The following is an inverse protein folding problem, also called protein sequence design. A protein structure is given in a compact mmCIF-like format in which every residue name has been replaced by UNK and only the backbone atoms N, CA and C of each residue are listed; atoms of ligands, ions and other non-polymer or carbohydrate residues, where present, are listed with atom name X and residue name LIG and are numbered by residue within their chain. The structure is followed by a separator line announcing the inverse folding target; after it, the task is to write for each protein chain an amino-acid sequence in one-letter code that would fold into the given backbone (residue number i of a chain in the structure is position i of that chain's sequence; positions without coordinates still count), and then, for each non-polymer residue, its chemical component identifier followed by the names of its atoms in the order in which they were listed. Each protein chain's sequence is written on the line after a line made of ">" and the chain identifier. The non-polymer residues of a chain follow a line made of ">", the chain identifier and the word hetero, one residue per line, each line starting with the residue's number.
data_IF_092824460040
#
_entry.id   IF_092824460040
#
_cell.length_a   1.000
_cell.length_b   1.000
_cell.length_c   1.000
_cell.angle_alpha   90.00
_cell.angle_beta   90.00
_cell.angle_gamma   90.00
#
_symmetry.space_group_name_H-M   'P 1'
#
loop_
_entity.id
_entity.type
_entity.pdbx_description
1 polymer ?
#
# COMPACT_ATOMS: atom_id res chain seq x y z
N UNK A 1 18.78 -19.90 2.54
CA UNK A 1 19.88 -19.36 2.12
C UNK A 1 20.51 -18.58 2.77
N UNK A 2 22.42 -18.64 2.73
CA UNK A 2 22.88 -17.56 3.68
C UNK A 2 22.85 -16.07 2.84
N UNK A 3 23.70 -15.35 3.81
CA UNK A 3 23.58 -13.75 3.14
C UNK A 3 25.09 -13.68 2.19
N UNK A 4 24.99 -12.86 0.89
CA UNK A 4 25.39 -12.91 0.34
C UNK A 4 25.93 -11.45 0.21
N UNK A 5 27.39 -11.06 -0.15
CA UNK A 5 27.39 -9.92 -0.77
C UNK A 5 27.37 -9.20 -2.29
N UNK A 6 27.05 -8.40 -2.45
CA UNK A 6 26.34 -7.63 -3.71
C UNK A 6 26.53 -6.28 -3.81
N UNK A 7 27.11 -6.16 -5.27
CA UNK A 7 27.87 -4.86 -5.61
C UNK A 7 27.40 -4.11 -6.40
N UNK A 8 26.08 -3.26 -6.10
CA UNK A 8 25.78 -2.56 -7.03
C UNK A 8 25.99 -0.81 -7.63
N UNK A 9 25.92 -0.42 -8.61
CA UNK A 9 26.05 0.91 -8.74
C UNK A 9 24.70 1.47 -8.54
N UNK A 10 23.61 2.54 -7.51
CA UNK A 10 22.99 2.84 -7.29
C UNK A 10 22.58 3.99 -7.20
N UNK A 11 22.12 5.35 -8.56
CA UNK A 11 22.04 6.40 -8.45
C UNK A 11 23.57 6.98 -8.55
N UNK A 12 23.92 6.25 -9.74
CA UNK A 12 25.82 6.80 -10.25
C UNK A 12 26.97 6.79 -8.72
N UNK A 13 26.28 5.93 -7.80
CA UNK A 13 27.43 5.68 -6.58
C UNK A 13 27.59 4.02 -6.05
N UNK A 14 28.41 3.59 -6.73
CA UNK A 14 28.77 2.35 -5.92
C UNK A 14 28.45 1.93 -4.47
N UNK A 15 27.66 0.56 -4.60
CA UNK A 15 27.33 0.80 -2.70
C UNK A 15 27.55 -1.02 -3.07
N UNK A 16 28.00 -1.37 -1.86
CA UNK A 16 27.91 -2.94 -1.05
C UNK A 16 27.05 -2.88 -0.68
N UNK A 17 25.88 -4.05 -0.75
CA UNK A 17 24.85 -4.30 -0.20
C UNK A 17 24.64 -6.06 0.74
N UNK A 18 24.55 -6.46 1.44
CA UNK A 18 24.40 -7.71 1.74
C UNK A 18 22.71 -8.33 1.97
N UNK A 19 22.93 -9.33 1.76
CA UNK A 19 21.36 -10.39 1.38
C UNK A 19 21.06 -11.39 1.28
N UNK A 20 20.20 -12.03 1.39
CA UNK A 20 19.78 -13.48 0.80
C UNK A 20 19.80 -13.04 -0.86
N UNK A 21 19.81 -14.46 -1.43
CA UNK A 21 19.74 -14.51 -3.34
C UNK A 21 18.48 -13.92 -3.78
N UNK A 22 17.23 -14.41 -2.87
CA UNK A 22 16.21 -14.27 -3.11
C UNK A 22 15.43 -13.23 -2.77
N UNK A 23 16.31 -12.16 -1.52
CA UNK A 23 15.77 -10.62 -1.06
C UNK A 23 15.41 -10.25 -2.39
N UNK A 24 14.64 -9.37 -2.52
CA UNK A 24 13.98 -8.48 -3.44
C UNK A 24 14.91 -7.45 -3.76
N UNK A 25 14.98 -6.49 -4.78
CA UNK A 25 15.62 -5.32 -4.78
C UNK A 25 15.22 -4.26 -4.51
N UNK A 26 13.85 -4.36 -3.94
CA UNK A 26 13.14 -3.44 -3.25
C UNK A 26 13.39 -3.19 -1.98
N UNK A 27 13.12 -4.24 -1.12
CA UNK A 27 13.58 -4.78 0.34
C UNK A 27 14.58 -3.76 0.53
N UNK A 28 15.74 -4.39 -0.54
CA UNK A 28 17.53 -3.51 -0.34
C UNK A 28 17.60 -2.03 -0.35
N UNK A 29 16.69 -1.73 -1.69
CA UNK A 29 16.25 -0.06 -1.70
C UNK A 29 15.90 0.57 -1.11
N UNK A 30 14.77 -0.32 0.10
CA UNK A 30 14.05 0.68 0.64
C UNK A 30 14.62 0.68 1.97
N UNK A 31 15.20 -0.77 2.54
CA UNK A 31 14.89 -0.90 4.13
C UNK A 31 16.40 -1.03 4.04
N UNK A 32 17.25 -1.08 3.26
CA UNK A 32 19.01 -1.22 3.64
C UNK A 32 19.23 0.45 2.94
N UNK A 33 19.45 0.90 1.88
CA UNK A 33 19.98 2.28 1.34
C UNK A 33 18.74 3.04 1.83
N UNK A 34 17.20 2.90 2.35
CA UNK A 34 16.31 3.95 2.61
C UNK A 34 16.35 5.14 1.72
N UNK A 35 16.03 4.60 0.28
CA UNK A 35 15.51 4.98 -0.83
C UNK A 35 14.14 4.59 -1.25
N UNK A 36 13.19 5.45 -0.30
CA UNK A 36 11.74 5.28 0.22
C UNK A 36 11.11 5.86 -1.45
N UNK A 37 11.70 6.58 -1.88
CA UNK A 37 11.16 6.89 -3.06
C UNK A 37 10.79 5.87 -4.22
N UNK A 38 11.53 4.64 -3.92
CA UNK A 38 10.53 3.13 -4.30
C UNK A 38 9.48 2.62 -3.62
N UNK A 39 8.31 2.78 -4.22
CA UNK A 39 7.40 2.68 -3.27
C UNK A 39 6.72 1.12 -3.48
N UNK A 40 6.64 0.25 -2.12
CA UNK A 40 5.88 -0.71 -2.12
C UNK A 40 4.07 -0.56 -2.02
N UNK A 41 3.66 -0.56 -3.23
CA UNK A 41 2.41 -1.08 -3.15
C UNK A 41 2.26 -2.21 -3.18
N UNK A 42 1.87 -3.53 -3.73
CA UNK A 42 1.29 -4.77 -4.24
C UNK A 42 2.39 -5.47 -3.60
N UNK A 43 3.60 -5.53 -3.53
CA UNK A 43 4.79 -6.31 -3.46
C UNK A 43 4.96 -7.71 -4.43
N UNK A 44 4.16 -7.31 -5.45
CA UNK A 44 3.64 -8.77 -6.34
C UNK A 44 3.62 -8.46 -7.70
N UNK A 45 4.26 -7.81 -8.39
CA UNK A 45 4.43 -7.11 -9.42
C UNK A 45 3.14 -6.52 -10.43
N UNK A 46 2.28 -5.98 -9.46
CA UNK A 46 0.83 -5.78 -10.48
C UNK A 46 0.54 -3.94 -10.44
N UNK A 47 0.74 -3.46 -9.93
CA UNK A 47 0.62 -1.66 -9.44
C UNK A 47 2.06 -0.97 -10.27
N UNK A 48 3.11 -1.72 -10.41
CA UNK A 48 4.74 -0.46 -10.98
C UNK A 48 5.10 0.29 -9.77
N UNK A 49 4.29 0.78 -8.57
CA UNK A 49 5.15 2.08 -7.75
C UNK A 49 6.27 1.56 -7.19
N UNK A 50 6.98 0.35 -7.40
CA UNK A 50 8.36 0.39 -7.09
C UNK A 50 9.12 -0.18 -8.44
N UNK A 51 8.93 0.88 -9.38
CA UNK A 51 8.95 1.16 -10.69
C UNK A 51 10.75 1.74 -10.59
N UNK A 52 11.83 0.99 -11.12
CA UNK A 52 13.23 1.55 -10.92
C UNK A 52 14.13 1.48 -12.42
N UNK A 53 14.89 2.03 -12.92
CA UNK A 53 15.44 1.78 -14.09
C UNK A 53 16.72 1.10 -13.85
N UNK A 54 16.85 -0.33 -14.33
CA UNK A 54 17.47 -1.02 -14.20
C UNK A 54 18.80 -1.26 -15.59
N UNK A 55 19.76 -0.93 -15.53
CA UNK A 55 20.51 -0.98 -16.92
C UNK A 55 19.52 -0.54 -18.33
N UNK A 56 19.40 0.57 -18.18
CA UNK A 56 18.92 1.35 -19.06
C UNK A 56 17.20 1.18 -19.25
N UNK A 57 16.72 -0.24 -18.00
CA UNK A 57 15.46 -0.60 -18.73
C UNK A 57 14.25 -0.42 -17.30
N UNK A 58 13.19 0.06 -17.53
CA UNK A 58 12.16 0.09 -16.52
C UNK A 58 11.43 -1.39 -15.91
N UNK A 59 12.02 -1.42 -14.55
CA UNK A 59 11.77 -2.86 -14.16
C UNK A 59 10.89 -2.73 -13.11
N UNK A 60 10.24 -4.08 -12.14
CA UNK A 60 9.72 -3.24 -11.15
C UNK A 60 10.21 -4.34 -10.25
N UNK A 61 11.07 -3.09 -9.27
CA UNK A 61 11.61 -4.19 -7.93
C UNK A 61 11.76 -4.77 -6.93
N UNK A 62 10.22 -5.25 -7.13
CA UNK A 62 10.34 -6.20 -5.95
C UNK A 62 9.87 -7.69 -6.87
N UNK A 63 10.01 -7.50 -8.09
CA UNK A 63 10.24 -8.36 -8.82
C UNK A 63 11.79 -9.48 -9.46
N UNK A 64 12.87 -8.19 -9.19
CA UNK A 64 13.87 -8.02 -9.21
C UNK A 64 14.88 -8.86 -7.72
N UNK A 65 15.17 -10.45 -7.91
CA UNK A 65 15.85 -10.79 -7.17
C UNK A 65 17.47 -10.45 -6.96
N UNK A 66 17.98 -10.16 -5.82
CA UNK A 66 19.50 -10.04 -5.16
C UNK A 66 20.30 -10.30 -6.33
N UNK A 67 20.48 -11.65 -6.23
CA UNK A 67 20.89 -12.94 -7.54
C UNK A 67 20.92 -12.33 -9.09
N UNK A 68 19.86 -11.61 -9.36
CA UNK A 68 19.87 -11.16 -10.76
C UNK A 68 20.14 -9.37 -10.74
N UNK A 69 19.92 -9.02 -9.44
CA UNK A 69 20.89 -7.39 -9.47
C UNK A 69 22.47 -7.00 -9.11
N UNK A 70 23.18 -8.23 -9.04
CA UNK A 70 24.75 -8.07 -8.79
C UNK A 70 25.44 -7.48 -10.19
N UNK A 71 26.37 -6.32 -9.97
CA UNK A 71 27.14 -5.50 -10.96
C UNK A 71 26.09 -4.43 -11.49
N UNK A 72 24.67 -4.70 -11.16
CA UNK A 72 23.74 -3.94 -11.89
C UNK A 72 23.71 -2.18 -11.63
N UNK A 73 23.11 -2.07 -12.81
CA UNK A 73 23.11 0.12 -12.47
C UNK A 73 21.87 0.75 -12.69
N UNK A 74 21.68 0.91 -11.20
CA UNK A 74 20.08 0.79 -10.79
C UNK A 74 20.30 2.60 -10.30
N UNK A 75 18.73 3.32 -10.62
CA UNK A 75 17.96 4.39 -10.83
C UNK A 75 16.65 4.57 -10.02
N UNK A 76 16.67 5.19 -9.37
CA UNK A 76 15.47 5.65 -7.94
C UNK A 76 15.56 6.72 -8.90
N UNK A 77 13.85 7.22 -8.33
CA UNK A 77 13.26 8.54 -8.40
C UNK A 77 14.38 9.58 -7.75
N UNK A 78 15.02 9.22 -6.63
CA UNK A 78 15.93 10.23 -5.91
C UNK A 78 17.23 10.34 -6.94
N UNK A 79 17.55 9.73 -8.07
CA UNK A 79 18.28 9.93 -8.70
C UNK A 79 18.39 10.16 -10.30
N UNK A 80 17.15 10.90 -9.93
CA UNK A 80 16.87 12.09 -11.04
C UNK A 80 17.01 13.23 -11.27
N UNK A 81 17.09 14.05 -10.62
CA UNK A 81 17.07 15.32 -9.87
C UNK A 81 18.63 15.97 -10.58
N UNK A 82 17.84 17.43 -10.89
CA UNK A 82 19.33 17.91 -11.63
C UNK A 82 20.74 18.07 -10.59
N UNK A 83 21.54 18.66 -10.86
CA UNK A 83 22.89 18.74 -10.41
C UNK A 83 22.74 19.92 -8.85
N UNK A 84 21.83 20.20 -8.77
CA UNK A 84 21.55 21.88 -7.93
C UNK A 84 19.90 21.06 -7.46
N UNK A 85 19.58 19.67 -7.32
CA UNK A 85 18.27 19.37 -6.58
C UNK A 85 17.34 20.12 -7.63
N UNK A 86 17.35 20.58 -9.04
CA UNK A 86 16.08 20.57 -9.62
C UNK A 86 15.55 19.78 -10.18
N UNK A 87 14.23 20.15 -10.31
CA UNK A 87 13.01 19.29 -10.53
C UNK A 87 13.51 18.51 -11.76
N UNK A 88 13.80 16.99 -12.36
CA UNK A 88 13.70 16.62 -13.86
C UNK A 88 12.09 16.91 -14.92
N UNK A 89 12.44 17.60 -15.67
CA UNK A 89 11.39 17.87 -17.03
C UNK A 89 10.16 17.31 -16.65
N UNK A 90 10.26 15.99 -16.46
CA UNK A 90 9.33 14.75 -16.63
C UNK A 90 8.54 14.90 -14.73
N UNK A 91 9.15 15.52 -13.88
CA UNK A 91 8.59 15.63 -12.57
C UNK A 91 8.11 16.82 -12.65
N UNK A 92 8.19 17.64 -13.94
CA UNK A 92 7.94 18.83 -13.95
C UNK A 92 6.36 18.84 -14.41
N UNK A 93 6.87 18.51 -15.59
CA UNK A 93 5.44 18.03 -16.66
C UNK A 93 4.42 17.38 -15.46
N UNK A 94 4.80 16.69 -14.58
CA UNK A 94 3.53 15.79 -14.10
C UNK A 94 2.83 16.71 -13.07
N UNK A 95 3.78 17.99 -12.41
CA UNK A 95 2.90 18.80 -11.44
C UNK A 95 2.30 19.89 -12.48
N UNK A 96 2.60 19.96 -14.16
CA UNK A 96 1.95 21.45 -14.69
C UNK A 96 0.67 20.07 -15.29
N UNK A 97 0.60 19.60 -15.12
CA UNK A 97 -0.37 18.64 -16.11
C UNK A 97 -1.80 17.68 -14.57
N UNK A 98 -1.42 18.00 -13.21
CA UNK A 98 -1.86 17.90 -12.71
C UNK A 98 -2.01 16.35 -12.40
N UNK A 99 -1.03 15.39 -12.70
CA UNK A 99 -0.41 14.04 -12.51
C UNK A 99 -0.58 13.36 -11.19
N UNK A 100 -0.30 14.11 -10.33
CA UNK A 100 -0.23 13.97 -8.75
C UNK A 100 -1.46 14.59 -8.25
N UNK A 101 -1.73 13.26 -7.46
CA UNK A 101 -3.16 13.44 -6.77
C UNK A 101 -2.71 12.63 -5.02
N UNK A 102 -2.92 11.36 -4.70
CA UNK A 102 -2.26 11.17 -3.38
C UNK A 102 -0.78 11.39 -3.91
N UNK A 103 -0.13 10.84 -4.62
CA UNK A 103 1.02 10.64 -5.30
C UNK A 103 1.70 9.37 -5.28
N UNK A 104 1.30 8.30 -4.67
CA UNK A 104 1.36 7.09 -4.05
C UNK A 104 2.26 6.29 -5.51
N UNK A 105 1.91 6.41 -6.66
CA UNK A 105 2.24 5.65 -7.76
C UNK A 105 2.96 6.90 -8.45
N UNK A 106 3.45 7.60 -8.55
CA UNK A 106 3.91 8.72 -9.02
C UNK A 106 5.57 8.65 -9.32
N UNK A 107 6.28 8.15 -8.37
CA UNK A 107 7.76 7.63 -8.39
C UNK A 107 8.00 6.45 -9.87
N UNK A 108 6.96 5.42 -9.26
CA UNK A 108 6.42 4.69 -10.42
C UNK A 108 6.52 5.36 -11.48
N UNK A 109 5.83 5.68 -12.22
CA UNK A 109 5.08 6.42 -13.06
C UNK A 109 6.29 7.38 -13.75
N UNK A 110 6.74 8.29 -12.75
CA UNK A 110 8.18 8.82 -13.48
C UNK A 110 9.62 8.10 -14.11
N UNK A 111 9.47 6.98 -13.49
CA UNK A 111 10.77 6.22 -13.88
C UNK A 111 10.28 5.16 -15.26
N UNK A 112 9.26 5.17 -14.64
CA UNK A 112 8.69 4.29 -16.46
C UNK A 112 8.75 5.46 -17.68
N UNK A 113 8.49 6.91 -17.58
CA UNK A 113 8.63 7.62 -18.29
C UNK A 113 9.80 8.44 -18.69
N UNK A 114 10.43 7.95 -17.90
CA UNK A 114 11.92 8.15 -18.22
C UNK A 114 12.48 7.39 -18.99
N UNK A 115 12.62 6.24 -18.74
CA UNK A 115 13.20 4.69 -19.52
C UNK A 115 12.86 4.90 -20.54
N UNK A 116 11.41 5.14 -20.78
CA UNK A 116 10.98 5.56 -22.77
C UNK A 116 11.29 6.43 -23.04
N UNK A 117 11.40 7.83 -22.54
CA UNK A 117 11.86 9.01 -23.09
C UNK A 117 13.21 9.29 -23.34
N UNK A 118 13.92 8.64 -22.31
CA UNK A 118 15.58 8.75 -22.73
C UNK A 118 15.97 7.37 -24.27
N UNK A 119 15.10 6.56 -24.41
CA UNK A 119 15.08 5.76 -25.56
C UNK A 119 14.77 5.81 -26.87
N UNK A 120 13.27 7.09 -26.34
CA UNK A 120 12.65 7.31 -27.77
C UNK A 120 11.90 8.43 -27.05
N UNK A 121 12.53 9.83 -27.53
CA UNK A 121 12.18 11.48 -27.17
C UNK A 121 10.61 11.88 -27.56
N UNK A 122 9.83 11.23 -29.02
CA UNK A 122 9.44 11.09 -29.43
C UNK A 122 8.16 10.03 -29.95
N UNK A 123 8.04 9.23 -28.54
CA UNK A 123 7.08 8.10 -28.14
C UNK A 123 5.75 8.70 -29.12
N UNK A 124 5.01 7.33 -29.54
CA UNK A 124 3.94 7.39 -30.54
C UNK A 124 2.71 7.57 -29.29
N UNK A 125 1.48 7.49 -29.00
CA UNK A 125 0.49 7.28 -28.05
C UNK A 125 0.40 5.98 -27.51
N UNK A 126 0.32 4.86 -28.89
CA UNK A 126 0.55 3.20 -27.99
C UNK A 126 1.94 2.81 -27.39
N UNK A 127 3.10 3.27 -27.72
CA UNK A 127 4.81 3.55 -27.17
C UNK A 127 4.14 3.78 -25.53
N UNK A 128 3.83 5.19 -25.48
CA UNK A 128 3.10 5.76 -24.20
C UNK A 128 2.23 4.59 -22.94
N UNK A 129 1.22 4.13 -23.76
CA UNK A 129 0.36 3.18 -23.06
C UNK A 129 0.98 1.74 -22.67
N UNK A 130 2.26 1.27 -24.00
CA UNK A 130 2.91 0.28 -23.43
C UNK A 130 3.89 0.18 -22.19
N UNK A 131 4.39 1.47 -22.24
CA UNK A 131 5.41 2.02 -21.17
C UNK A 131 4.86 2.00 -20.38
N UNK A 132 3.62 2.52 -20.02
CA UNK A 132 3.25 2.30 -18.47
C UNK A 132 2.34 1.08 -17.79
N UNK A 133 1.90 0.72 -19.32
CA UNK A 133 1.25 -0.60 -18.77
C UNK A 133 1.32 -1.31 -17.54
N UNK A 134 1.86 -1.24 -16.96
CA UNK A 134 2.62 -2.27 -15.46
C UNK A 134 2.37 -1.13 -14.31
N UNK A 135 2.01 0.23 -14.50
CA UNK A 135 1.86 1.05 -13.61
C UNK A 135 0.27 1.83 -13.53
N UNK A 136 -0.36 1.31 -12.48
CA UNK A 136 -1.62 1.53 -11.73
C UNK A 136 -1.79 2.83 -11.12
N UNK A 137 -2.88 3.23 -11.30
CA UNK A 137 -3.13 4.55 -10.59
C UNK A 137 -4.64 4.73 -10.18
N UNK A 138 -4.66 4.72 -8.80
CA UNK A 138 -6.24 4.55 -8.80
C UNK A 138 -7.23 6.14 -8.44
N UNK A 139 -6.11 7.37 -8.50
CA UNK A 139 -6.88 8.32 -8.21
C UNK A 139 -7.24 9.45 -9.97
N UNK A 140 -5.92 9.47 -10.34
CA UNK A 140 -6.16 10.30 -11.59
C UNK A 140 -7.20 9.88 -13.26
N UNK A 141 -7.67 8.58 -12.82
CA UNK A 141 -7.98 7.91 -14.08
C UNK A 141 -6.96 7.64 -15.33
N UNK A 142 -5.34 8.06 -15.08
CA UNK A 142 -4.41 7.99 -15.88
C UNK A 142 -4.44 9.13 -16.94
N UNK A 143 -5.68 9.96 -17.44
CA UNK A 143 -5.64 10.91 -18.45
C UNK A 143 -4.16 12.01 -18.24
N UNK A 144 -4.25 12.69 -17.26
CA UNK A 144 -3.68 13.16 -16.40
C UNK A 144 -2.10 13.24 -16.87
N UNK A 145 -1.99 12.00 -16.24
CA UNK A 145 -0.08 11.09 -16.81
C UNK A 145 0.20 10.97 -18.28
N UNK A 146 -0.95 10.54 -18.65
CA UNK A 146 -0.62 10.72 -20.66
C UNK A 146 -0.53 11.50 -21.26
N UNK A 147 -1.38 12.91 -20.64
CA UNK A 147 -0.98 14.33 -20.88
C UNK A 147 0.73 15.02 -20.48
N UNK A 148 1.16 14.86 -19.32
CA UNK A 148 2.49 15.11 -19.06
C UNK A 148 3.76 14.50 -20.03
N UNK A 149 2.99 13.32 -20.01
CA UNK A 149 4.39 12.12 -21.22
C UNK A 149 4.17 12.58 -22.59
N UNK A 150 2.88 12.97 -23.24
CA UNK A 150 2.53 13.55 -24.58
C UNK A 150 3.12 14.77 -24.85
N UNK A 151 3.28 15.82 -23.41
CA UNK A 151 3.58 17.17 -23.96
C UNK A 151 4.92 16.74 -23.76
N UNK A 152 6.09 16.20 -23.11
CA UNK A 152 7.26 15.71 -23.12
C UNK A 152 7.73 15.54 -24.62
N UNK A 153 7.26 14.47 -24.79
CA UNK A 153 7.18 13.97 -26.64
C UNK A 153 6.91 14.49 -27.64
N UNK A 154 6.13 16.13 -27.29
CA UNK A 154 5.73 16.87 -28.60
C UNK A 154 4.57 16.95 -28.96
N UNK A 155 4.04 16.22 -27.91
CA UNK A 155 2.40 15.43 -28.77
C UNK A 155 1.48 16.34 -28.77
N UNK A 156 0.42 16.99 -29.41
CA UNK A 156 -0.67 17.91 -28.78
C UNK A 156 -1.07 17.08 -27.94
N UNK A 157 -1.51 18.02 -26.56
CA UNK A 157 -2.30 18.02 -25.76
C UNK A 157 -3.24 18.62 -25.72
N UNK A 158 -4.69 18.07 -25.51
CA UNK A 158 -6.55 18.52 -25.54
C UNK A 158 -5.97 20.20 -24.69
N UNK A 159 -6.17 21.71 -24.64
CA UNK A 159 -6.63 22.65 -23.61
C UNK A 159 -7.63 22.36 -22.79
N UNK A 160 -7.29 22.84 -21.52
CA UNK A 160 -7.94 23.12 -20.61
C UNK A 160 -9.27 23.14 -21.32
N UNK A 161 -10.88 23.25 -20.53
CA UNK A 161 -11.28 23.57 -20.50
C UNK A 161 -11.44 25.45 -19.87
N UNK A 162 -12.33 26.63 -20.44
CA UNK A 162 -12.47 27.79 -20.68
C UNK A 162 -13.14 28.27 -19.10
N UNK A 163 -12.35 28.97 -18.63
CA UNK A 163 -13.25 29.52 -16.85
C UNK A 163 -13.71 30.87 -17.78
N UNK A 164 -14.61 31.31 -17.54
CA UNK A 164 -15.48 32.28 -17.63
C UNK A 164 -15.05 33.71 -16.64
N UNK A 165 -14.38 33.71 -15.32
CA UNK A 165 -13.99 34.76 -14.27
C UNK A 165 -13.32 34.38 -13.55
N UNK A 166 -11.50 33.52 -14.04
CA UNK A 166 -10.63 32.86 -13.23
C UNK A 166 -10.34 34.32 -12.43
N UNK A 167 -9.87 33.69 -10.90
CA UNK A 167 -9.52 34.86 -10.20
C UNK A 167 -8.28 34.48 -9.85
N UNK A 168 -7.74 35.26 -9.03
CA UNK A 168 -5.95 34.88 -8.33
C UNK A 168 -5.74 33.61 -8.31
N UNK A 169 -6.10 32.54 -7.48
CA UNK A 169 -6.35 31.41 -6.92
C UNK A 169 -7.61 30.35 -7.37
N UNK A 170 -8.68 31.00 -7.60
CA UNK A 170 -10.18 30.35 -8.10
C UNK A 170 -10.05 30.04 -9.72
N UNK A 171 -10.44 28.95 -9.99
CA UNK A 171 -9.97 28.35 -11.46
C UNK A 171 -9.00 28.55 -12.55
N UNK A 172 -7.86 28.23 -11.37
CA UNK A 172 -6.50 28.50 -11.76
C UNK A 172 -5.95 27.17 -11.85
N UNK A 173 -4.94 27.16 -12.73
CA UNK A 173 -4.21 25.43 -12.61
C UNK A 173 -3.20 25.65 -11.80
N UNK A 174 -3.22 26.24 -10.35
CA UNK A 174 -2.02 26.09 -9.54
C UNK A 174 -1.37 25.17 -9.66
N UNK A 175 -0.17 24.79 -9.16
CA UNK A 175 0.70 23.61 -8.56
C UNK A 175 0.11 23.24 -7.13
N UNK A 176 0.17 22.02 -6.79
CA UNK A 176 -0.35 21.94 -5.70
C UNK A 176 1.00 21.51 -4.75
N UNK A 177 0.66 22.36 -3.13
CA UNK A 177 1.52 22.64 -2.13
C UNK A 177 2.55 21.10 -2.16
N UNK A 178 2.01 20.35 -2.47
CA UNK A 178 2.65 18.89 -2.20
C UNK A 178 3.16 18.16 -3.10
N UNK A 179 3.03 18.67 -4.39
CA UNK A 179 3.45 17.80 -5.60
C UNK A 179 4.29 17.61 -5.59
N UNK A 180 5.61 18.66 -5.26
CA UNK A 180 7.30 18.43 -5.40
C UNK A 180 7.55 17.67 -4.61
N UNK A 181 6.74 17.14 -3.33
CA UNK A 181 7.32 15.90 -2.81
C UNK A 181 6.90 14.25 -3.38
N UNK A 182 5.56 15.19 -4.28
CA UNK A 182 5.55 13.56 -4.73
C UNK A 182 6.17 13.02 -5.85
N UNK A 183 6.02 13.73 -6.66
CA UNK A 183 6.91 13.64 -7.83
C UNK A 183 8.49 12.99 -7.94
N UNK A 184 9.12 13.89 -6.91
CA UNK A 184 10.85 13.22 -6.48
C UNK A 184 10.62 12.11 -5.66
N UNK A 185 9.86 11.74 -5.14
CA UNK A 185 9.89 11.08 -4.13
C UNK A 185 10.04 10.99 -2.54
N UNK A 186 10.45 12.52 -2.22
CA UNK A 186 10.67 12.96 -0.74
C UNK A 186 9.19 13.07 0.03
N UNK A 187 8.41 12.86 -0.86
CA UNK A 187 6.62 12.27 0.37
C UNK A 187 6.71 11.27 0.71
N UNK A 188 6.34 11.31 2.09
CA UNK A 188 6.55 10.21 3.10
C UNK A 188 4.95 9.63 3.64
N UNK A 189 4.77 7.97 3.06
CA UNK A 189 3.72 7.99 3.37
C UNK A 189 4.00 6.72 5.01
N UNK A 190 3.57 5.88 5.39
CA UNK A 190 3.02 5.41 6.89
C UNK A 190 4.21 4.41 6.41
N UNK A 191 4.53 3.41 5.62
CA UNK A 191 5.38 2.56 5.09
C UNK A 191 6.49 3.08 4.75
N UNK A 192 7.10 4.30 4.78
CA UNK A 192 8.17 4.99 4.35
C UNK A 192 8.76 5.63 5.67
N UNK A 193 8.15 5.02 7.33
CA UNK A 193 8.34 5.95 8.19
C UNK A 193 9.48 4.51 9.10
N UNK A 194 10.77 4.87 9.47
CA UNK A 194 11.90 4.58 10.35
C UNK A 194 12.04 5.06 11.46
N UNK A 195 11.75 4.55 12.85
CA UNK A 195 12.12 4.84 13.93
C UNK A 195 13.19 4.18 14.42
N UNK A 196 14.18 3.97 15.05
CA UNK A 196 15.28 3.13 15.62
C UNK A 196 14.38 2.66 16.79
N UNK A 197 14.55 1.44 16.68
CA UNK A 197 14.20 0.68 17.81
C UNK A 197 12.75 0.42 17.42
N UNK A 198 11.47 0.79 16.56
CA UNK A 198 10.53 0.67 16.55
C UNK A 198 9.80 -0.76 16.17
N UNK A 199 8.90 -0.96 16.89
CA UNK A 199 8.21 -2.71 17.22
C UNK A 199 7.37 -2.58 15.79
N UNK A 200 7.15 -4.06 15.31
CA UNK A 200 6.93 -4.29 13.78
C UNK A 200 4.84 -5.02 14.62
N UNK A 201 4.03 -4.49 14.35
CA UNK A 201 2.75 -4.81 14.63
C UNK A 201 2.24 -5.55 13.41
N UNK A 202 1.25 -6.53 13.83
CA UNK A 202 0.98 -7.56 13.01
C UNK A 202 -0.30 -8.12 13.57
N UNK A 203 -1.40 -8.33 12.77
CA UNK A 203 -2.48 -8.52 12.89
C UNK A 203 -3.10 -9.70 13.03
N UNK A 204 -3.22 -11.17 13.62
CA UNK A 204 -4.27 -12.50 13.55
C UNK A 204 -5.41 -11.81 13.07
N UNK A 205 -5.83 -11.98 12.02
CA UNK A 205 -7.12 -11.85 11.22
C UNK A 205 -7.75 -13.35 11.05
N UNK A 206 -9.52 -13.68 10.94
CA UNK A 206 -10.37 -14.29 11.08
C UNK A 206 -9.63 -15.24 9.88
N UNK A 207 -10.05 -16.42 9.33
CA UNK A 207 -9.19 -17.12 8.03
C UNK A 207 -11.06 -17.72 7.96
N UNK A 208 -12.20 -17.55 8.70
CA UNK A 208 -13.63 -17.68 8.66
C UNK A 208 -14.44 -16.35 8.81
N UNK A 209 -15.32 -16.93 7.60
CA UNK A 209 -16.75 -15.58 7.40
C UNK A 209 -17.20 -15.64 9.13
N UNK A 210 -17.66 -16.75 9.59
CA UNK A 210 -18.64 -17.05 10.84
C UNK A 210 -18.45 -18.05 11.78
N UNK A 211 -17.91 -17.34 12.86
CA UNK A 211 -17.56 -18.80 13.58
C UNK A 211 -17.39 -17.90 15.35
N UNK A 212 -18.11 -19.06 16.32
CA UNK A 212 -17.88 -17.97 17.42
C UNK A 212 -16.17 -18.59 18.23
N UNK A 213 -15.64 -17.49 18.63
CA UNK A 213 -14.16 -17.64 19.59
C UNK A 213 -14.45 -18.83 20.61
N UNK A 214 -14.06 -20.23 20.89
CA UNK A 214 -14.18 -21.33 21.75
C UNK A 214 -12.74 -20.76 22.97
N UNK A 215 -11.40 -20.30 22.34
CA UNK A 215 -10.35 -20.20 22.45
C UNK A 215 -9.29 -19.28 21.87
N UNK A 216 -8.68 -18.84 22.49
CA UNK A 216 -7.33 -17.97 21.74
C UNK A 216 -5.76 -18.01 22.65
N UNK A 217 -4.77 -18.95 22.29
CA UNK A 217 -3.93 -19.40 23.30
C UNK A 217 -2.99 -18.66 22.17
N UNK A 218 -2.44 -17.93 22.62
CA UNK A 218 -1.14 -16.94 22.52
C UNK A 218 0.39 -17.23 23.28
N UNK A 219 0.28 -18.42 24.26
CA UNK A 219 1.86 -18.47 24.95
C UNK A 219 2.41 -18.88 24.44
N UNK A 220 2.56 -19.41 23.51
CA UNK A 220 3.84 -20.16 22.81
C UNK A 220 4.22 -18.67 21.51
N UNK A 221 3.12 -17.80 20.98
CA UNK A 221 3.77 -16.78 20.76
C UNK A 221 4.08 -16.08 21.60
N UNK A 222 3.67 -15.42 22.88
CA UNK A 222 4.19 -14.57 23.88
C UNK A 222 5.38 -15.21 24.72
N UNK A 223 5.84 -16.25 24.18
CA UNK A 223 7.48 -17.34 24.64
C UNK A 223 8.83 -17.05 23.72
N UNK A 224 8.28 -16.45 22.43
CA UNK A 224 9.07 -16.59 21.03
C UNK A 224 10.16 -14.96 21.56
N UNK A 225 11.30 -15.33 21.40
CA UNK A 225 12.04 -14.61 21.25
C UNK A 225 12.03 -13.13 20.25
N UNK A 226 12.37 -12.04 20.53
CA UNK A 226 11.90 -10.90 20.27
C UNK A 226 10.36 -10.88 19.71
N UNK A 227 9.64 -11.02 20.56
CA UNK A 227 8.20 -10.82 20.33
C UNK A 227 8.03 -9.80 22.07
N UNK A 228 7.56 -8.75 21.97
CA UNK A 228 7.49 -7.82 22.94
C UNK A 228 5.65 -7.93 23.01
N UNK A 229 5.30 -8.00 22.75
CA UNK A 229 3.58 -7.94 23.29
C UNK A 229 2.80 -8.58 22.00
N UNK A 230 2.02 -9.56 22.68
CA UNK A 230 1.06 -10.34 21.97
C UNK A 230 -0.52 -10.09 22.96
N UNK A 231 -1.63 -9.21 22.15
CA UNK A 231 -2.51 -8.52 23.32
C UNK A 231 -3.68 -9.25 22.17
N UNK A 232 -4.76 -9.79 23.22
CA UNK A 232 -6.30 -10.03 22.79
C UNK A 232 -7.33 -9.42 23.20
N UNK A 233 -8.23 -9.12 23.40
CA UNK A 233 -9.31 -9.03 23.54
C UNK A 233 -9.28 -8.64 25.13
N UNK A 234 -8.68 -9.61 25.84
CA UNK A 234 -8.84 -8.84 27.39
C UNK A 234 -7.39 -7.90 27.33
N UNK A 235 -6.53 -7.48 26.71
CA UNK A 235 -5.74 -6.57 26.74
C UNK A 235 -6.51 -5.04 26.74
N UNK A 236 -7.54 -4.94 26.26
CA UNK A 236 -8.41 -3.83 25.99
C UNK A 236 -8.59 -2.98 27.53
N UNK A 237 -8.14 -2.13 27.12
CA UNK A 237 -8.23 -1.42 28.83
C UNK A 237 -9.33 -0.73 29.01
N UNK A 238 -10.37 -0.59 27.93
CA UNK A 238 -12.03 0.39 27.88
C UNK A 238 -12.91 -0.68 27.35
N UNK A 239 -13.92 0.08 26.91
CA UNK A 239 -14.45 -0.97 26.14
C UNK A 239 -14.15 -1.09 25.07
N UNK A 240 -14.66 -2.90 24.95
CA UNK A 240 -13.87 -3.94 24.09
C UNK A 240 -14.38 -3.55 22.34
N UNK A 241 -16.04 -2.93 22.35
CA UNK A 241 -16.56 -2.45 20.97
C UNK A 241 -16.51 -1.00 21.08
N UNK A 242 -16.36 -0.85 19.69
CA UNK A 242 -16.52 0.70 19.06
C UNK A 242 -17.55 0.73 17.83
N UNK A 243 -17.53 1.91 17.34
CA UNK A 243 -18.26 2.12 16.20
C UNK A 243 -18.92 3.55 15.78
N UNK A 244 -19.28 4.25 14.29
CA UNK A 244 -19.47 5.21 14.18
C UNK A 244 -21.00 5.68 14.45
N UNK A 245 -21.85 4.81 14.09
CA UNK A 245 -23.26 5.32 14.64
C UNK A 245 -23.97 4.19 15.94
N UNK A 246 -23.63 2.92 15.25
CA UNK A 246 -23.58 1.59 16.59
C UNK A 246 -22.41 1.50 17.05
N UNK A 247 -22.49 0.60 18.28
CA UNK A 247 -21.28 0.26 18.77
C UNK A 247 -21.36 -1.01 18.58
N UNK A 248 -20.99 -1.60 17.97
CA UNK A 248 -21.12 -3.16 17.05
C UNK A 248 -20.00 -3.65 16.76
N UNK A 249 -18.72 -3.46 16.68
CA UNK A 249 -17.46 -3.50 16.25
C UNK A 249 -16.76 -4.16 17.14
N UNK A 250 -15.85 -5.07 17.56
CA UNK A 250 -14.99 -5.30 18.47
C UNK A 250 -13.72 -4.46 18.09
N UNK A 251 -12.93 -4.34 19.13
CA UNK A 251 -11.26 -3.63 18.82
C UNK A 251 -10.64 -5.09 18.17
N UNK A 252 -10.75 -5.92 19.40
CA UNK A 252 -10.59 -7.53 18.87
C UNK A 252 -11.46 -8.35 18.99
N UNK A 253 -11.85 -9.05 18.12
CA UNK A 253 -13.12 -10.28 18.62
C UNK A 253 -12.55 -11.26 20.13
N UNK A 254 -13.77 -11.21 20.55
CA UNK A 254 -13.70 -12.27 21.92
C UNK A 254 -14.80 -12.72 21.60
N UNK A 255 -15.51 -12.52 20.77
CA UNK A 255 -16.85 -13.82 20.90
C UNK A 255 -17.42 -14.38 20.02
N UNK A 256 -16.85 -14.04 18.68
CA UNK A 256 -17.39 -14.12 17.41
C UNK A 256 -16.71 -13.66 16.65
N UNK A 257 -16.07 -14.06 15.36
CA UNK A 257 -15.62 -13.06 13.85
C UNK A 257 -16.81 -13.32 13.35
N UNK A 258 -16.86 -11.86 12.67
CA UNK A 258 -18.36 -12.19 11.68
C UNK A 258 -18.12 -11.80 10.06
N UNK A 259 -16.62 -11.83 9.75
CA UNK A 259 -15.93 -11.74 8.45
C UNK A 259 -14.88 -12.34 8.17
N UNK A 260 -14.44 -12.74 7.39
CA UNK A 260 -12.32 -13.00 6.60
C UNK A 260 -11.93 -11.88 7.06
N UNK A 261 -11.21 -12.02 8.06
CA UNK A 261 -10.26 -10.63 8.34
C UNK A 261 -10.54 -9.79 9.33
N UNK A 262 -11.59 -10.32 10.03
CA UNK A 262 -12.16 -9.82 11.86
C UNK A 262 -10.76 -10.00 12.54
N UNK A 263 -10.56 -9.05 13.52
CA UNK A 263 -9.36 -8.86 14.15
C UNK A 263 -9.56 -10.04 15.35
N UNK A 264 -8.45 -10.31 15.46
CA UNK A 264 -8.36 -11.33 16.76
C UNK A 264 -7.56 -11.12 18.20
N UNK A 265 -6.11 -10.67 17.57
CA UNK A 265 -4.63 -10.53 18.12
C UNK A 265 -3.90 -9.67 17.22
N UNK A 266 -3.42 -9.03 18.39
CA UNK A 266 -2.39 -8.11 17.75
C UNK A 266 -0.68 -8.51 18.69
N UNK A 267 0.49 -8.93 17.74
CA UNK A 267 1.71 -9.13 17.72
C UNK A 267 2.10 -7.71 17.65
N UNK A 268 3.17 -7.47 18.73
CA UNK A 268 4.26 -6.26 18.51
C UNK A 268 5.65 -7.02 18.48
N UNK A 269 6.55 -6.77 17.79
CA UNK A 269 7.50 -7.67 17.67
C UNK A 269 8.99 -6.96 17.25
N UNK A 270 10.46 -7.18 17.43
CA UNK A 270 11.28 -6.28 16.98
C UNK A 270 11.78 -6.36 15.58
N UNK A 271 11.10 -7.10 15.03
CA UNK A 271 11.01 -7.69 13.45
C UNK A 271 9.69 -7.86 12.78
N UNK A 272 9.20 -7.28 11.50
CA UNK A 272 8.49 -7.86 11.17
C UNK A 272 8.24 -9.09 10.89
N UNK A 273 9.59 -10.00 10.33
CA UNK A 273 9.74 -11.54 10.33
C UNK A 273 9.21 -12.22 11.77
N UNK A 274 9.75 -11.64 12.37
CA UNK A 274 9.35 -12.28 14.02
C UNK A 274 7.82 -12.09 14.28
N UNK A 275 7.47 -11.45 13.53
CA UNK A 275 5.51 -10.25 14.29
C UNK A 275 5.20 -11.63 13.60
N UNK A 276 5.71 -12.00 11.91
CA UNK A 276 4.77 -12.92 11.30
C UNK A 276 4.97 -14.77 11.95
N UNK A 277 6.60 -14.87 12.41
CA UNK A 277 6.29 -16.19 13.18
C UNK A 277 5.58 -16.00 14.44
N UNK A 278 5.65 -15.43 15.23
CA UNK A 278 4.53 -15.00 15.91
C UNK A 278 3.01 -15.21 16.02
N UNK A 279 2.51 -14.55 15.17
CA UNK A 279 0.85 -15.02 14.52
C UNK A 279 0.88 -16.44 13.60
N UNK A 280 1.83 -17.38 13.79
CA UNK A 280 1.41 -18.63 13.85
C UNK A 280 1.58 -19.44 14.55
N UNK A 281 2.15 -19.20 15.96
CA UNK A 281 2.14 -20.04 17.47
C UNK A 281 0.59 -19.62 17.84
N UNK A 282 0.11 -18.86 17.10
CA UNK A 282 -1.45 -18.20 17.87
C UNK A 282 -2.62 -19.10 17.47
N UNK A 283 -2.83 -20.11 18.61
CA UNK A 283 -3.86 -20.95 18.12
C UNK A 283 -5.09 -20.74 18.35
N UNK A 284 -6.22 -20.71 17.59
CA UNK A 284 -7.65 -20.04 17.66
C UNK A 284 -8.37 -21.22 17.43
N UNK A 285 -9.32 -21.84 18.65
CA UNK A 285 -10.29 -22.59 18.38
C UNK A 285 -11.69 -22.14 17.86
N UNK A 286 -12.07 -22.30 16.39
CA UNK A 286 -13.07 -21.81 16.35
C UNK A 286 -14.60 -22.65 16.23
N UNK A 287 -16.13 -22.65 16.72
CA UNK A 287 -16.57 -23.52 16.53
C UNK A 287 -17.57 -22.58 15.27
N UNK A 288 -17.33 -22.71 13.75
CA UNK A 288 -18.30 -22.08 12.88
C UNK A 288 -19.48 -21.92 12.83
N UNK A 289 -20.02 -21.17 12.21
CA UNK A 289 -21.55 -20.58 12.66
C UNK A 289 -22.10 -20.47 11.03
N UNK A 290 -23.43 -20.34 10.90
CA UNK A 290 -24.02 -20.19 9.39
C UNK A 290 -23.13 -19.02 8.94
N UNK A 291 -23.55 -18.83 7.50
CA UNK A 291 -22.84 -17.81 6.91
C UNK A 291 -23.83 -16.80 6.33
N UNK A 292 -24.01 -15.74 6.41
CA UNK A 292 -24.80 -14.60 5.85
C UNK A 292 -23.89 -14.43 4.56
N UNK A 293 -24.26 -14.49 3.17
CA UNK A 293 -23.00 -14.47 2.21
C UNK A 293 -23.56 -12.77 1.33
N UNK A 294 -24.52 -12.33 1.70
CA UNK A 294 -25.31 -10.98 1.07
C UNK A 294 -26.01 -10.77 2.14
N UNK A 295 -26.86 -9.49 0.85
CA UNK A 295 -27.71 -8.42 1.63
C UNK A 295 -29.47 -9.32 1.33
N UNK A 296 -29.64 -9.86 1.06
CA UNK A 296 -30.60 -10.64 0.50
C UNK A 296 -30.76 -11.78 1.11
N UNK A 297 -30.10 -12.64 1.61
CA UNK A 297 -29.51 -13.38 2.66
C UNK A 297 -30.07 -13.01 4.30
N UNK A 298 -29.58 -11.72 4.07
CA UNK A 298 -29.23 -11.42 5.85
C UNK A 298 -30.75 -10.46 5.82
N UNK A 299 -31.83 -10.47 5.07
CA UNK A 299 -33.34 -9.76 4.96
C UNK A 299 -34.14 -10.87 5.15
N UNK A 300 -33.53 -12.45 5.23
CA UNK A 300 -34.79 -12.85 5.38
C UNK A 300 -34.96 -13.54 7.00
N UNK A 301 -36.54 -13.41 7.04
CA UNK A 301 -36.84 -13.58 8.58
C UNK A 301 -36.29 -15.11 9.22
N UNK A 302 -36.03 -15.91 9.00
CA UNK A 302 -34.89 -16.94 9.60
C UNK A 302 -33.11 -17.01 9.23
N UNK A 303 -33.35 -15.39 8.72
CA UNK A 303 -31.63 -15.10 8.55
C UNK A 303 -30.41 -15.55 9.77
N UNK A 304 -29.14 -16.14 9.51
CA UNK A 304 -28.55 -16.22 11.01
C UNK A 304 -28.19 -14.98 11.45
N UNK A 305 -28.45 -14.59 12.77
CA UNK A 305 -28.25 -12.93 13.61
C UNK A 305 -26.91 -12.83 13.49
N UNK A 306 -26.03 -12.19 12.81
CA UNK A 306 -24.23 -11.49 12.61
C UNK A 306 -24.51 -10.86 13.79
N UNK A 307 -25.20 -10.14 14.81
CA UNK A 307 -25.31 -9.12 15.67
C UNK A 307 -26.36 -10.37 16.67
N UNK A 308 -25.90 -11.24 17.45
CA UNK A 308 -27.22 -11.71 18.64
C UNK A 308 -27.69 -10.87 19.36
N UNK A 309 -26.98 -10.10 19.79
CA UNK A 309 -27.93 -9.03 20.82
C UNK A 309 -28.00 -7.64 20.58
N UNK A 310 -28.67 -7.17 19.53
CA UNK A 310 -28.38 -6.00 18.80
C UNK A 310 -29.34 -4.90 20.06
N UNK A 311 -30.00 -5.93 21.31
CA UNK A 311 -30.34 -4.60 22.00
C UNK A 311 -29.14 -4.10 22.78
N UNK A 312 -28.12 -4.41 22.77
CA UNK A 312 -26.87 -3.85 23.83
C UNK A 312 -26.10 -2.83 22.73
N UNK A 313 -26.49 -2.33 21.29
CA UNK A 313 -26.37 -1.32 20.68
C UNK A 313 -27.12 -0.66 20.48
N UNK A 314 -28.45 -0.57 19.94
CA UNK A 314 -30.26 0.40 20.22
C UNK A 314 -30.91 -0.59 20.28
N UNK A 315 -31.81 0.43 21.39
CA UNK A 315 -33.14 -0.37 21.69
C UNK A 315 -34.34 -1.04 20.26
N UNK A 316 -33.82 -0.61 19.48
CA UNK A 316 -34.85 -1.07 17.98
C UNK A 316 -33.73 -1.45 17.00
N UNK A 317 -32.86 -1.86 17.23
CA UNK A 317 -31.54 -2.82 16.45
C UNK A 317 -32.04 -4.15 16.17
N UNK A 318 -31.81 -4.37 14.83
CA UNK A 318 -32.20 -5.68 14.42
C UNK A 318 -30.81 -6.52 14.30
N UNK A 319 -30.88 -7.75 14.48
CA UNK A 319 -29.27 -8.53 14.29
C UNK A 319 -28.47 -8.82 12.88
N UNK A 320 -29.74 -8.44 12.10
CA UNK A 320 -28.51 -8.19 10.55
C UNK A 320 -29.48 -6.69 10.40
N UNK A 321 -28.71 -5.93 10.46
CA UNK A 321 -29.16 -4.17 9.80
C UNK A 321 -30.25 -4.05 8.92
N UNK A 322 -29.76 -5.01 7.65
CA UNK A 322 -30.44 -5.08 6.22
C UNK A 322 -31.87 -5.65 6.41
N UNK A 323 -32.20 -6.09 7.62
CA UNK A 323 -33.77 -6.77 7.26
C UNK A 323 -34.93 -5.92 8.11
N UNK A 324 -34.06 -4.83 7.86
CA UNK A 324 -35.04 -2.89 7.76
C UNK A 324 -35.37 -2.62 6.48
N UNK A 325 -34.68 -3.22 5.46
CA UNK A 325 -34.68 -2.74 4.43
C UNK A 325 -35.40 -3.78 3.38
N UNK A 326 -37.00 -3.32 2.42
CA UNK A 326 -37.16 -4.15 1.57
C UNK A 326 -36.03 -4.55 0.22
N UNK A 327 -35.82 -5.55 0.48
CA UNK A 327 -34.74 -5.89 -0.67
C UNK A 327 -34.79 -6.80 -1.73
N UNK A 328 -35.80 -5.99 -3.11
CA UNK A 328 -36.61 -6.83 -4.08
C UNK A 328 -35.29 -7.70 -4.98
#
# INVERSE_FOLDING_TARGET
>A
MYDQTYHLTVNGKSVQVTAAPDTKLMDVLRDQLRLTGVKDGCATGHCGSCMVIQDGKAVRACLVLMKRADGANITTIEGIAGANGELHPIQQAFIDHGATQCGFCTPGFVMSAKALLDKNPHPTLPEIHKALEWNICRCTGHNAILRAVQDLAGQPVPPLPSVKKPLHAISQPLPRPDAVAKVNGTGIYVDDLYIAGMLHGKTLRSAYPHARLKRVDASKARALPGVVAVLTADDVPGRKDFGVHEIDWPVLCYDKVRYVGDAIALVAAESEARADDALKLIEVVYEPLPVVAGPKQAAQPNAPLVHEHPEKFAPHAHGNFLAHFALD
#
